data_IF_011718875298
#
_entry.id   IF_011718875298
#
_cell.length_a   1.000
_cell.length_b   1.000
_cell.length_c   1.000
_cell.angle_alpha   90.00
_cell.angle_beta   90.00
_cell.angle_gamma   90.00
#
_symmetry.space_group_name_H-M   'P 1'
#
loop_
_entity.id
_entity.type
_entity.pdbx_description
1 polymer ?
#
# COMPACT_ATOMS: atom_id res chain seq x y z
N UNK A 1 19.96 -16.70 3.86
CA UNK A 1 18.63 -17.14 3.71
C UNK A 1 18.76 -17.62 2.64
N UNK A 2 18.61 -18.77 2.01
CA UNK A 2 18.35 -19.70 0.80
C UNK A 2 17.67 -19.23 -0.36
N UNK A 3 17.73 -18.77 -1.42
CA UNK A 3 16.23 -18.32 -2.31
C UNK A 3 16.06 -19.02 -2.87
N UNK A 4 14.59 -20.15 -2.14
CA UNK A 4 14.04 -20.48 -3.20
C UNK A 4 13.46 -19.95 -4.39
N UNK A 5 13.02 -20.52 -5.58
CA UNK A 5 12.73 -20.25 -6.87
C UNK A 5 11.32 -21.19 -6.95
N UNK A 6 10.29 -20.66 -6.70
CA UNK A 6 8.33 -21.52 -6.87
C UNK A 6 8.01 -21.01 -8.33
N UNK A 7 7.38 -21.83 -8.80
CA UNK A 7 6.57 -21.56 -10.20
C UNK A 7 5.09 -20.63 -9.20
N UNK A 8 5.20 -19.39 -9.91
CA UNK A 8 4.05 -18.21 -9.63
C UNK A 8 2.34 -18.93 -9.35
N UNK A 9 2.01 -19.88 -9.88
CA UNK A 9 0.79 -20.83 -10.12
C UNK A 9 0.76 -21.69 -8.81
N UNK A 10 2.11 -22.25 -8.88
CA UNK A 10 1.69 -22.87 -7.81
C UNK A 10 2.03 -21.99 -5.95
N UNK A 11 2.92 -21.04 -5.84
CA UNK A 11 2.78 -20.45 -4.95
C UNK A 11 1.56 -19.76 -4.60
N UNK A 12 0.21 -18.96 -5.60
CA UNK A 12 -0.53 -18.68 -5.72
C UNK A 12 -1.57 -19.34 -4.79
N UNK A 13 -1.53 -21.39 -5.04
CA UNK A 13 -2.40 -21.78 -4.68
C UNK A 13 -2.56 -22.27 -3.34
N UNK A 14 -1.33 -22.11 -3.19
CA UNK A 14 -0.94 -22.01 -1.45
C UNK A 14 -1.30 -21.36 -0.73
N UNK A 15 -1.06 -19.84 -1.29
CA UNK A 15 -1.86 -18.95 -0.61
C UNK A 15 -3.05 -18.88 -0.59
N UNK A 16 -3.89 -19.48 -1.87
CA UNK A 16 -5.21 -19.25 -1.35
C UNK A 16 -5.83 -20.13 -0.82
N UNK A 17 -5.17 -21.49 -0.36
CA UNK A 17 -5.66 -22.39 0.77
C UNK A 17 -5.03 -22.28 2.38
N UNK A 18 -4.54 -21.31 2.45
CA UNK A 18 -3.92 -20.60 3.59
C UNK A 18 -4.73 -19.55 4.00
N UNK A 19 -5.32 -18.22 2.91
CA UNK A 19 -6.43 -17.30 3.66
C UNK A 19 -7.38 -17.89 3.59
N UNK A 20 -8.02 -19.31 2.96
CA UNK A 20 -9.03 -20.06 3.21
C UNK A 20 -8.99 -21.04 4.56
N UNK A 21 -7.91 -21.04 5.29
CA UNK A 21 -7.87 -21.98 6.44
C UNK A 21 -8.32 -20.53 7.27
N UNK A 22 -7.88 -19.40 7.10
CA UNK A 22 -7.84 -18.40 7.63
C UNK A 22 -9.61 -17.99 8.34
N UNK A 23 -10.53 -18.22 7.18
CA UNK A 23 -11.91 -18.38 7.27
C UNK A 23 -12.12 -17.12 5.81
N UNK A 24 -11.63 -16.84 5.20
CA UNK A 24 -11.73 -16.25 3.89
C UNK A 24 -12.59 -16.86 3.00
N UNK A 25 -13.37 -16.18 2.35
CA UNK A 25 -14.19 -16.97 0.54
C UNK A 25 -12.76 -17.55 -0.17
N UNK A 26 -13.14 -18.06 -0.81
CA UNK A 26 -12.36 -19.01 -2.07
C UNK A 26 -12.21 -17.45 -3.29
N UNK A 27 -13.21 -16.28 -3.06
CA UNK A 27 -12.84 -15.47 -3.78
C UNK A 27 -12.31 -14.27 -3.60
N UNK A 28 -12.40 -13.85 -2.05
CA UNK A 28 -11.72 -13.42 -1.70
C UNK A 28 -10.07 -13.76 -1.22
N UNK A 29 -10.11 -14.88 -1.16
CA UNK A 29 -8.79 -15.68 -0.84
C UNK A 29 -8.02 -15.45 -2.32
N UNK A 30 -8.42 -15.49 -3.17
CA UNK A 30 -7.66 -15.59 -4.98
C UNK A 30 -7.77 -14.14 -4.96
N UNK A 31 -8.68 -13.07 -4.60
CA UNK A 31 -8.07 -11.60 -5.08
C UNK A 31 -7.02 -11.40 -4.32
N UNK A 32 -6.98 -11.47 -2.56
CA UNK A 32 -5.39 -11.68 -1.72
C UNK A 32 -4.36 -12.13 -2.79
N UNK A 33 -4.58 -13.27 -3.09
CA UNK A 33 -3.37 -13.96 -3.30
C UNK A 33 -3.11 -13.56 -4.90
N UNK A 34 -3.84 -12.93 -5.79
CA UNK A 34 -2.95 -12.66 -6.45
C UNK A 34 -2.33 -11.12 -6.75
N UNK A 35 -2.98 -9.89 -5.63
CA UNK A 35 -1.79 -9.11 -5.32
C UNK A 35 -0.78 -9.05 -4.62
N UNK A 36 -0.56 -10.47 -3.74
CA UNK A 36 0.94 -11.02 -3.13
C UNK A 36 1.64 -11.60 -4.53
N UNK A 37 0.92 -12.15 -4.91
CA UNK A 37 1.57 -13.01 -6.03
C UNK A 37 2.34 -11.72 -6.86
N UNK A 38 1.32 -10.98 -7.15
CA UNK A 38 1.79 -9.80 -8.31
C UNK A 38 3.34 -9.07 -7.92
N UNK A 39 3.09 -8.57 -6.28
CA UNK A 39 4.23 -7.74 -5.49
C UNK A 39 5.42 -8.53 -5.66
N UNK A 40 5.66 -10.09 -5.67
CA UNK A 40 6.91 -11.12 -6.07
C UNK A 40 7.02 -10.75 -7.30
N UNK A 41 6.34 -11.15 -8.24
CA UNK A 41 6.84 -11.05 -9.64
C UNK A 41 6.95 -9.35 -10.17
N UNK A 42 6.97 -8.60 -9.64
CA UNK A 42 7.88 -7.12 -9.93
C UNK A 42 8.73 -6.90 -9.11
N UNK A 43 8.94 -7.68 -7.94
CA UNK A 43 10.50 -7.62 -7.14
C UNK A 43 9.95 -6.79 -5.82
N UNK A 44 8.65 -6.37 -5.68
CA UNK A 44 8.71 -5.50 -4.69
C UNK A 44 7.78 -6.15 -3.35
N UNK A 45 9.02 -7.49 -2.93
CA UNK A 45 9.43 -8.52 -1.93
C UNK A 45 8.93 -7.92 -0.42
N UNK A 46 9.31 -6.51 -0.39
CA UNK A 46 8.16 -5.91 1.13
C UNK A 46 7.11 -5.98 1.12
N UNK A 47 6.27 -6.05 0.00
CA UNK A 47 4.47 -6.21 -0.15
C UNK A 47 3.88 -7.40 -0.96
N UNK A 48 5.27 -8.62 -0.87
CA UNK A 48 4.56 -10.14 -1.09
C UNK A 48 4.55 -10.83 -0.26
N UNK A 49 5.02 -12.25 -0.51
CA UNK A 49 4.63 -13.53 0.48
C UNK A 49 5.49 -12.43 2.00
N UNK A 50 6.39 -11.88 1.85
CA UNK A 50 6.60 -11.55 3.56
C UNK A 50 5.91 -11.14 4.00
N UNK A 51 4.30 -10.78 3.80
CA UNK A 51 3.26 -10.10 4.32
C UNK A 51 2.37 -11.03 4.57
N UNK A 52 2.45 -12.17 3.88
CA UNK A 52 1.19 -13.34 4.42
C UNK A 52 1.38 -13.88 5.37
N UNK A 53 1.95 -14.12 6.38
CA UNK A 53 1.99 -13.92 8.33
C UNK A 53 1.26 -12.66 8.69
N UNK A 54 1.59 -11.70 8.47
CA UNK A 54 0.90 -10.81 9.22
C UNK A 54 -0.38 -10.43 8.96
N UNK A 55 -0.94 -10.69 7.48
CA UNK A 55 -2.27 -10.64 7.12
C UNK A 55 -3.10 -11.97 8.33
N UNK A 56 -2.15 -12.92 7.90
CA UNK A 56 -3.01 -14.20 9.05
C UNK A 56 -3.05 -13.97 10.28
N UNK A 57 -1.97 -13.08 11.12
CA UNK A 57 -2.25 -12.78 12.58
C UNK A 57 -3.04 -11.73 12.98
N UNK A 58 -3.12 -10.75 11.81
CA UNK A 58 -4.61 -9.96 12.16
C UNK A 58 -5.96 -10.27 11.81
N UNK A 59 -6.71 -11.53 11.25
CA UNK A 59 -7.18 -11.92 10.76
C UNK A 59 -7.40 -12.91 12.25
N UNK A 60 -6.65 -13.72 12.94
CA UNK A 60 -6.71 -14.49 14.18
C UNK A 60 -6.47 -13.76 15.18
N UNK A 61 -6.39 -12.25 14.87
CA UNK A 61 -6.41 -11.07 15.92
C UNK A 61 -7.91 -9.80 16.17
N UNK A 62 -8.67 -10.94 15.22
CA UNK A 62 -9.92 -10.14 14.80
C UNK A 62 -9.71 -8.48 14.17
N UNK A 63 -8.76 -8.06 13.77
CA UNK A 63 -8.36 -6.81 13.29
C UNK A 63 -8.88 -6.77 12.09
N UNK A 64 -8.61 -8.30 10.87
CA UNK A 64 -9.45 -8.22 9.80
C UNK A 64 -10.50 -9.34 10.09
N UNK A 65 -11.60 -8.26 9.53
CA UNK A 65 -12.95 -9.47 9.34
C UNK A 65 -12.78 -10.31 8.04
N UNK A 66 -12.72 -11.74 8.22
CA UNK A 66 -12.73 -12.56 7.10
C UNK A 66 -13.95 -12.68 6.14
N UNK A 67 -14.99 -12.52 6.92
CA UNK A 67 -16.73 -12.15 6.11
C UNK A 67 -17.19 -10.91 6.15
N UNK A 68 -16.24 -10.09 5.68
CA UNK A 68 -16.91 -8.50 5.59
C UNK A 68 -18.56 -8.76 5.13
N UNK A 69 -19.31 -7.66 5.25
CA UNK A 69 -20.33 -7.28 4.58
C UNK A 69 -19.94 -5.65 4.56
N UNK A 70 -19.38 -5.96 3.29
CA UNK A 70 -18.66 -4.54 2.81
C UNK A 70 -19.60 -3.80 1.77
N UNK A 71 -19.93 -2.66 2.10
CA UNK A 71 -21.34 -1.47 1.71
C UNK A 71 -20.87 -0.69 1.01
N UNK A 72 -21.33 -0.14 -0.65
CA UNK A 72 -21.19 0.52 -1.08
C UNK A 72 -22.20 1.68 -1.36
N UNK A 73 -21.91 2.77 -1.34
CA UNK A 73 -22.88 4.05 -0.70
C UNK A 73 -22.61 4.81 -2.31
N UNK A 74 -23.77 4.77 -3.39
CA UNK A 74 -23.69 5.81 -4.55
C UNK A 74 -24.03 7.14 -4.09
N UNK A 75 -22.90 8.18 -4.34
CA UNK A 75 -23.12 9.64 -4.19
C UNK A 75 -23.75 10.55 -5.00
N UNK A 76 -22.83 10.20 -6.36
CA UNK A 76 -23.30 11.02 -7.43
C UNK A 76 -23.70 9.68 -9.01
N UNK A 77 -23.15 10.23 -9.67
CA UNK A 77 -22.92 8.82 -10.69
C UNK A 77 -21.63 8.91 -11.14
N UNK A 78 -20.49 9.46 -10.68
CA UNK A 78 -19.15 9.66 -10.74
C UNK A 78 -18.48 9.14 -9.43
N UNK A 79 -19.12 9.67 -8.10
CA UNK A 79 -18.50 9.41 -6.87
C UNK A 79 -19.39 8.47 -6.09
N UNK A 80 -18.80 7.41 -5.26
CA UNK A 80 -19.10 5.94 -4.44
C UNK A 80 -18.28 6.29 -3.33
N UNK A 81 -18.96 5.32 -2.07
CA UNK A 81 -18.11 5.42 -0.79
C UNK A 81 -18.23 4.13 -0.24
N UNK A 82 -17.17 3.32 -0.03
CA UNK A 82 -17.58 2.24 0.40
C UNK A 82 -16.78 2.19 1.52
N UNK A 83 -17.54 1.34 2.66
CA UNK A 83 -17.19 0.62 4.01
C UNK A 83 -17.27 -0.66 4.03
N UNK A 84 -16.04 -0.86 3.67
CA UNK A 84 -15.10 -2.39 3.77
C UNK A 84 -15.02 -2.96 5.26
N UNK A 85 -16.02 -2.73 5.99
CA UNK A 85 -16.33 -3.39 7.14
C UNK A 85 -15.17 -4.45 7.84
N UNK A 86 -13.93 -3.79 7.90
CA UNK A 86 -12.83 -4.06 8.05
C UNK A 86 -11.66 -5.11 7.64
N UNK A 87 -12.30 -5.44 6.32
CA UNK A 87 -12.00 -6.79 5.38
C UNK A 87 -10.37 -6.56 4.92
N UNK A 88 -10.16 -7.33 4.57
CA UNK A 88 -8.80 -7.54 3.88
C UNK A 88 -8.50 -6.35 2.73
N UNK A 89 -7.48 -5.80 3.36
CA UNK A 89 -7.40 -4.51 2.18
C UNK A 89 -7.55 -4.68 0.97
N UNK A 90 -7.10 -5.92 0.30
CA UNK A 90 -6.49 -6.32 -1.02
C UNK A 90 -8.14 -6.48 -1.40
N UNK A 91 -9.40 -7.07 -0.99
CA UNK A 91 -10.46 -7.29 -1.08
C UNK A 91 -11.22 -5.71 -1.39
N UNK A 92 -11.26 -5.00 -0.65
CA UNK A 92 -11.51 -3.63 -1.01
C UNK A 92 -11.12 -2.56 -1.68
N UNK A 93 -9.81 -2.68 -1.92
CA UNK A 93 -9.32 -1.97 -3.50
C UNK A 93 -9.31 -2.32 -4.59
N UNK A 94 -9.92 -4.00 -4.76
CA UNK A 94 -10.19 -4.53 -5.65
C UNK A 94 -11.69 -3.57 -6.33
N UNK A 95 -12.32 -3.84 -5.64
CA UNK A 95 -13.78 -3.38 -5.49
C UNK A 95 -13.95 -2.17 -5.69
N UNK A 96 -12.98 -1.16 -5.17
CA UNK A 96 -12.96 0.18 -5.33
C UNK A 96 -12.39 0.63 -6.55
N UNK A 97 -11.05 0.11 -7.17
CA UNK A 97 -10.85 0.41 -8.81
C UNK A 97 -11.96 -0.27 -9.35
N UNK A 98 -12.56 -1.43 -9.21
CA UNK A 98 -13.28 -1.81 -10.28
C UNK A 98 -14.64 -0.51 -10.40
N UNK A 99 -15.26 -0.19 -9.29
CA UNK A 99 -16.26 1.06 -9.33
C UNK A 99 -15.77 1.73 -9.74
N UNK A 100 -14.56 2.48 -9.34
CA UNK A 100 -13.76 3.65 -9.99
C UNK A 100 -13.99 3.65 -11.50
N UNK A 101 -13.20 2.46 -11.99
CA UNK A 101 -13.39 2.45 -13.76
C UNK A 101 -14.98 2.18 -13.78
N UNK A 102 -15.65 1.50 -13.32
CA UNK A 102 -16.99 1.62 -13.91
C UNK A 102 -17.75 2.79 -13.49
N UNK A 103 -17.38 4.06 -12.72
CA UNK A 103 -18.05 5.39 -13.05
C UNK A 103 -17.26 6.40 -14.02
N UNK A 104 -16.31 5.93 -14.11
CA UNK A 104 -15.42 6.74 -14.91
C UNK A 104 -15.98 6.39 -16.74
N UNK A 105 -15.92 5.19 -16.87
CA UNK A 105 -16.25 4.82 -17.98
C UNK A 105 -18.14 5.09 -18.62
N UNK A 106 -18.65 5.39 -17.49
CA UNK A 106 -19.90 6.12 -17.46
C UNK A 106 -19.91 7.83 -17.79
N UNK A 107 -19.15 8.71 -16.73
CA UNK A 107 -19.45 10.30 -16.28
C UNK A 107 -18.45 10.44 -17.13
N UNK A 108 -16.93 10.38 -17.79
CA UNK A 108 -15.81 10.64 -17.93
C UNK A 108 -14.60 10.37 -17.09
N UNK A 109 -15.15 10.31 -15.32
CA UNK A 109 -14.48 10.69 -14.34
C UNK A 109 -15.11 9.09 -12.94
N UNK A 110 -14.44 8.69 -12.18
CA UNK A 110 -14.66 7.89 -11.14
C UNK A 110 -13.67 8.22 -9.95
N UNK A 111 -14.62 8.47 -9.00
CA UNK A 111 -13.98 8.53 -7.09
C UNK A 111 -14.75 7.47 -6.88
N UNK A 112 -13.72 6.92 -6.13
CA UNK A 112 -14.22 5.64 -4.84
C UNK A 112 -13.41 6.20 -3.64
N UNK A 113 -13.86 6.90 -2.54
CA UNK A 113 -13.53 6.81 -0.96
C UNK A 113 -13.70 5.43 -0.21
N UNK A 114 -13.05 4.73 0.37
CA UNK A 114 -13.02 3.70 1.13
C UNK A 114 -12.16 3.93 2.50
N UNK A 115 -13.49 3.34 3.41
CA UNK A 115 -13.12 3.33 4.88
C UNK A 115 -13.12 1.89 5.22
N UNK A 116 -12.67 1.87 6.75
CA UNK A 116 -12.86 0.60 7.19
C UNK A 116 -12.17 -0.35 6.52
N UNK A 117 -10.87 -0.39 6.09
CA UNK A 117 -10.07 -0.92 5.17
C UNK A 117 -8.54 -1.11 5.84
N UNK A 118 -8.02 -2.63 5.72
CA UNK A 118 -6.51 -2.44 6.05
C UNK A 118 -5.34 -2.18 4.98
N UNK A 119 -4.30 -2.87 5.08
CA UNK A 119 -3.11 -2.34 4.14
C UNK A 119 -3.34 -3.48 3.29
N UNK A 120 -3.29 -3.27 1.75
CA UNK A 120 -3.90 -3.44 0.51
C UNK A 120 -2.58 -3.78 -0.64
N UNK A 121 -1.43 -3.52 -0.11
CA UNK A 121 -0.24 -4.10 -0.85
C UNK A 121 0.15 -3.00 -1.67
N UNK A 122 0.53 -3.03 -2.93
CA UNK A 122 1.06 -2.15 -4.06
C UNK A 122 0.10 -1.43 -4.38
N UNK A 123 -0.46 0.02 -4.79
CA UNK A 123 -1.36 0.56 -5.20
C UNK A 123 -0.72 0.68 -6.80
N UNK A 124 0.47 0.52 -7.88
CA UNK A 124 0.72 0.12 -8.76
C UNK A 124 -0.16 -0.79 -9.37
N UNK A 125 -0.58 -1.88 -8.38
CA UNK A 125 -1.41 -3.18 -8.89
C UNK A 125 -2.48 -3.26 -9.36
N UNK A 126 -3.56 -2.26 -8.87
CA UNK A 126 -4.78 -1.83 -8.71
C UNK A 126 -4.82 -0.38 -9.87
N UNK A 127 -3.57 0.21 -9.64
CA UNK A 127 -3.65 1.18 -11.18
C UNK A 127 -3.06 0.57 -12.32
N UNK A 128 -2.65 -0.50 -12.68
CA UNK A 128 -2.41 -1.04 -13.54
C UNK A 128 -4.23 -1.31 -14.42
N UNK A 129 -4.96 -2.17 -13.74
CA UNK A 129 -6.17 -2.27 -13.95
C UNK A 129 -6.81 -1.29 -14.62
N UNK A 130 -7.29 -0.32 -14.26
CA UNK A 130 -7.55 1.04 -14.91
C UNK A 130 -6.78 1.54 -16.01
N UNK A 131 -5.79 1.68 -16.58
CA UNK A 131 -4.69 1.69 -17.46
C UNK A 131 -4.51 0.95 -18.60
N UNK A 132 -5.46 -0.22 -18.14
CA UNK A 132 -5.53 -1.60 -19.06
C UNK A 132 -6.75 -1.07 -19.96
N UNK A 133 -7.63 -0.29 -19.29
CA UNK A 133 -8.86 0.37 -19.72
C UNK A 133 -8.90 1.74 -20.03
N UNK A 134 -7.70 2.01 -20.60
CA UNK A 134 -7.24 3.31 -21.26
C UNK A 134 -8.05 4.51 -20.57
N UNK A 135 -7.75 4.72 -18.83
CA UNK A 135 -7.88 5.33 -18.15
C UNK A 135 -6.74 6.14 -17.38
N UNK A 136 -6.62 7.18 -16.95
CA UNK A 136 -5.96 7.56 -16.01
C UNK A 136 -6.07 7.21 -14.69
N UNK A 137 -5.03 7.22 -13.91
CA UNK A 137 -5.76 6.64 -12.61
C UNK A 137 -5.05 7.87 -11.19
N UNK A 138 -5.26 7.81 -10.25
CA UNK A 138 -4.37 8.36 -8.86
C UNK A 138 -5.00 7.60 -7.79
N UNK A 139 -3.91 6.71 -7.02
CA UNK A 139 -4.45 5.98 -5.85
C UNK A 139 -3.48 7.03 -4.53
N UNK A 140 -4.80 7.21 -3.58
CA UNK A 140 -4.02 7.88 -2.50
C UNK A 140 -4.49 6.96 -1.21
N UNK A 141 -3.48 7.09 -0.05
CA UNK A 141 -4.16 5.91 1.48
C UNK A 141 -3.29 6.54 2.18
N UNK A 142 -3.78 6.74 3.67
CA UNK A 142 -2.60 7.17 4.52
C UNK A 142 -2.32 5.60 5.08
N UNK A 143 -1.65 6.09 6.29
CA UNK A 143 -0.83 5.12 7.05
C UNK A 143 -1.10 5.58 8.69
N UNK A 144 -0.17 4.58 9.40
CA UNK A 144 0.43 4.78 11.10
C UNK A 144 1.54 5.65 10.70
N UNK A 145 1.33 6.72 11.97
CA UNK A 145 2.21 7.83 12.03
C UNK A 145 3.92 6.71 11.93
N UNK A 146 4.64 7.29 10.87
CA UNK A 146 6.08 6.62 10.77
C UNK A 146 7.24 8.08 10.47
N UNK A 147 6.28 9.13 9.81
CA UNK A 147 7.75 10.37 8.65
C UNK A 147 7.47 11.45 9.99
N UNK A 148 8.52 12.09 10.20
CA UNK A 148 8.23 13.57 10.60
C UNK A 148 8.15 14.52 10.01
N UNK A 149 7.30 15.13 10.15
CA UNK A 149 7.39 16.79 9.25
C UNK A 149 9.16 17.54 9.23
N UNK A 150 9.38 18.18 8.02
CA UNK A 150 10.32 18.78 8.34
C UNK A 150 10.57 19.52 9.47
N UNK A 151 11.73 19.31 9.73
CA UNK A 151 12.55 20.01 11.30
C UNK A 151 11.80 19.25 11.95
N UNK A 152 10.95 18.18 12.02
CA UNK A 152 10.96 17.41 13.87
C UNK A 152 11.66 15.92 13.27
N UNK A 153 11.60 15.91 14.81
CA UNK A 153 11.83 14.28 15.15
C UNK A 153 10.93 13.25 15.49
N UNK A 154 9.56 13.95 15.61
CA UNK A 154 8.68 12.74 16.01
C UNK A 154 7.65 12.43 14.64
N UNK A 155 7.47 11.39 14.50
CA UNK A 155 6.74 11.17 13.92
C UNK A 155 5.02 11.58 13.58
N UNK A 156 4.66 12.25 12.56
CA UNK A 156 2.81 12.33 12.80
C UNK A 156 2.28 11.96 11.21
N UNK A 157 2.98 11.93 10.20
CA UNK A 157 2.60 11.74 8.98
C UNK A 157 2.81 10.12 8.98
N UNK A 158 1.85 9.53 8.30
CA UNK A 158 2.09 7.77 7.74
C UNK A 158 3.37 8.21 6.34
N UNK A 159 3.15 7.15 5.75
CA UNK A 159 4.61 6.77 4.82
C UNK A 159 3.03 7.15 3.61
N UNK A 160 1.77 7.47 3.39
CA UNK A 160 0.96 7.79 2.73
C UNK A 160 1.22 7.79 1.62
N UNK A 161 1.34 6.50 0.39
CA UNK A 161 2.13 6.17 -1.00
C UNK A 161 0.63 7.45 -1.44
N UNK A 162 1.63 7.50 -2.68
CA UNK A 162 0.75 8.58 -4.00
C UNK A 162 0.94 7.06 -5.35
N UNK A 163 0.07 6.64 -5.76
CA UNK A 163 0.42 6.27 -7.15
C UNK A 163 -0.39 6.99 -8.36
N UNK A 164 0.37 7.03 -9.38
CA UNK A 164 -0.10 7.84 -10.37
C UNK A 164 0.27 6.55 -11.36
N UNK A 165 -1.28 6.45 -12.70
CA UNK A 165 -1.19 5.46 -13.08
C UNK A 165 -1.48 6.04 -15.11
N UNK A 166 -1.02 5.80 -16.22
CA UNK A 166 -1.28 6.23 -17.49
C UNK A 166 -1.21 5.52 -18.15
N UNK A 167 -1.93 5.33 -19.39
CA UNK A 167 -1.55 4.46 -20.66
C UNK A 167 0.02 5.26 -21.12
N UNK A 168 0.66 4.41 -22.13
CA UNK A 168 1.74 5.37 -22.77
C UNK A 168 1.71 4.59 -24.22
N UNK A 169 2.39 5.40 -25.25
CA UNK A 169 1.86 5.17 -26.27
C UNK A 169 2.80 3.74 -26.92
N UNK A 170 3.25 3.11 -25.74
CA UNK A 170 3.86 1.24 -26.14
C UNK A 170 2.62 0.33 -24.81
N UNK A 171 3.23 -0.82 -25.69
CA UNK A 171 3.35 -1.89 -24.36
C UNK A 171 2.83 -1.90 -22.82
N UNK A 172 3.56 -1.10 -22.57
CA UNK A 172 4.05 -0.83 -21.30
C UNK A 172 3.75 0.31 -20.53
N UNK A 173 2.48 0.24 -19.42
CA UNK A 173 1.94 1.85 -19.06
C UNK A 173 3.09 2.52 -17.82
N UNK A 174 2.78 3.67 -18.10
CA UNK A 174 3.77 4.43 -17.21
C UNK A 174 2.93 4.25 -15.52
N UNK A 175 3.67 3.84 -14.69
CA UNK A 175 3.25 3.82 -13.49
C UNK A 175 4.05 3.83 -12.37
N UNK A 176 3.71 5.14 -11.49
CA UNK A 176 4.20 5.53 -10.39
C UNK A 176 3.59 5.81 -9.03
N UNK A 177 4.13 4.56 -8.26
CA UNK A 177 3.59 4.12 -7.15
C UNK A 177 5.01 4.01 -5.84
N UNK A 178 4.66 5.30 -5.49
CA UNK A 178 5.88 5.54 -4.43
C UNK A 178 5.44 6.10 -2.75
N UNK A 179 5.69 5.68 -1.97
CA UNK A 179 5.96 6.68 -0.67
C UNK A 179 6.34 7.91 -0.58
N UNK A 180 5.24 8.97 0.38
CA UNK A 180 6.10 10.51 0.63
C UNK A 180 7.28 10.50 1.07
N UNK A 181 8.29 9.33 1.75
CA UNK A 181 8.67 8.95 2.71
C UNK A 181 10.27 8.74 1.55
N UNK A 182 11.44 8.95 1.93
CA UNK A 182 12.80 8.80 1.03
C UNK A 182 13.12 7.71 1.71
N UNK A 183 12.12 6.75 2.59
CA UNK A 183 12.74 4.91 2.49
C UNK A 183 11.07 4.39 3.20
N UNK A 184 10.72 3.58 2.70
CA UNK A 184 9.96 2.66 3.23
C UNK A 184 10.34 1.69 4.82
N UNK A 185 9.67 1.66 5.87
CA UNK A 185 9.33 0.80 6.44
C UNK A 185 9.76 -0.44 6.56
N UNK A 186 9.71 -1.09 5.43
CA UNK A 186 10.03 -2.42 4.80
C UNK A 186 11.64 -2.59 4.80
N UNK A 187 11.98 -1.69 3.93
CA UNK A 187 13.15 -1.31 3.39
C UNK A 187 14.21 -1.22 4.72
N UNK A 188 14.01 -0.08 5.96
CA UNK A 188 14.36 -0.41 7.08
C UNK A 188 14.49 -1.35 8.12
N UNK A 189 13.16 -2.71 7.63
CA UNK A 189 13.25 -4.07 8.39
C UNK A 189 13.89 -4.94 7.76
N UNK A 190 14.00 -4.72 6.66
CA UNK A 190 15.06 -5.78 5.73
C UNK A 190 16.48 -5.46 5.84
N UNK A 191 16.69 -4.05 6.03
CA UNK A 191 18.08 -3.74 6.33
C UNK A 191 18.53 -4.11 7.76
N UNK A 192 17.77 -3.85 8.52
CA UNK A 192 18.25 -4.73 10.14
C UNK A 192 18.49 -6.22 10.25
N UNK A 193 17.20 -6.87 9.57
CA UNK A 193 17.65 -8.27 9.74
C UNK A 193 18.64 -8.55 8.99
N UNK A 194 19.22 -7.71 7.99
CA UNK A 194 20.37 -8.03 7.18
C UNK A 194 21.70 -7.70 7.28
N UNK A 195 21.75 -7.47 8.87
CA UNK A 195 23.12 -6.03 8.89
C UNK A 195 23.67 -4.90 7.94
N UNK A 196 22.21 -4.53 7.14
CA UNK A 196 22.41 -3.51 6.10
C UNK A 196 22.69 -1.92 6.98
N UNK A 197 23.73 -1.73 6.14
CA UNK A 197 23.62 0.33 6.66
C UNK A 197 22.38 0.57 5.80
N UNK A 198 21.86 1.64 5.56
CA UNK A 198 21.09 2.54 5.04
C UNK A 198 21.43 3.59 4.28
N UNK A 199 21.20 4.14 3.61
CA UNK A 199 21.51 5.96 2.92
C UNK A 199 21.55 6.86 4.07
N UNK A 200 22.57 7.74 3.73
CA UNK A 200 22.29 8.41 4.51
C UNK A 200 21.40 9.61 4.44
N UNK A 201 20.62 10.30 4.66
CA UNK A 201 19.63 11.26 5.02
C UNK A 201 17.95 10.47 4.55
N UNK A 202 18.10 9.52 4.81
CA UNK A 202 16.58 8.84 4.76
C UNK A 202 16.07 8.16 6.50
N UNK A 203 16.20 8.89 7.61
CA UNK A 203 16.00 8.31 8.41
C UNK A 203 16.97 9.13 10.12
N UNK A 204 16.14 9.38 10.92
CA UNK A 204 16.48 10.36 11.93
C UNK A 204 16.54 8.52 12.94
N UNK A 205 17.42 8.36 14.39
CA UNK A 205 17.46 7.92 15.35
C UNK A 205 16.03 8.39 16.56
N UNK A 206 15.64 7.90 17.28
CA UNK A 206 15.38 8.25 18.59
C UNK A 206 15.44 10.03 19.27
N UNK A 207 16.58 10.75 19.23
CA UNK A 207 16.83 11.62 19.44
C UNK A 207 17.01 12.78 18.39
N UNK A 208 16.81 12.10 17.26
CA UNK A 208 16.71 13.66 16.05
C UNK A 208 18.00 13.44 15.76
N UNK A 209 18.70 12.64 15.18
CA UNK A 209 20.24 12.90 14.78
C UNK A 209 20.36 11.65 13.48
N UNK A 210 20.76 12.37 12.08
CA UNK A 210 20.64 11.40 11.19
C UNK A 210 20.95 10.31 11.35
N UNK A 211 20.78 8.45 11.05
CA UNK A 211 21.38 7.37 11.36
C UNK A 211 21.08 6.86 9.56
N UNK A 212 22.23 6.26 9.79
CA UNK A 212 22.50 4.83 8.71
C UNK A 212 22.19 3.52 9.10
N UNK A 213 21.91 3.54 10.56
CA UNK A 213 21.84 2.32 11.39
C UNK A 213 20.12 2.34 11.39
N UNK A 214 19.97 0.53 10.54
CA UNK A 214 18.83 0.64 10.57
C UNK A 214 18.06 -0.10 12.00
N UNK A 215 18.79 -0.38 13.08
CA UNK A 215 17.85 -0.40 14.47
C UNK A 215 17.73 0.85 14.75
N UNK A 216 18.51 1.84 14.86
CA UNK A 216 18.26 3.15 15.16
C UNK A 216 17.14 3.69 14.55
N UNK A 217 17.20 3.52 12.99
CA UNK A 217 16.34 4.17 12.39
C UNK A 217 14.57 3.18 13.06
N UNK A 218 14.99 2.06 12.76
CA UNK A 218 13.26 1.41 13.51
C UNK A 218 12.88 1.75 14.54
N UNK A 219 13.61 2.36 15.27
CA UNK A 219 13.38 3.08 16.77
C UNK A 219 12.96 4.91 16.72
N UNK A 220 13.27 5.40 15.55
CA UNK A 220 12.94 6.24 15.30
C UNK A 220 12.20 7.09 14.03
N UNK A 221 12.42 7.98 13.43
CA UNK A 221 12.06 8.65 12.56
C UNK A 221 12.31 8.18 10.51
N UNK A 222 11.19 8.30 9.80
CA UNK A 222 11.69 8.16 8.13
C UNK A 222 11.14 10.11 7.89
N UNK A 223 12.46 10.44 6.91
CA UNK A 223 12.50 11.80 6.82
C UNK A 223 11.35 11.54 5.09
N UNK A 224 10.68 12.80 5.41
CA UNK A 224 10.30 13.41 3.90
C UNK A 224 10.91 12.98 2.78
N UNK A 225 9.94 12.76 1.76
CA UNK A 225 10.55 12.73 0.22
C UNK A 225 10.90 14.33 -0.24
N UNK A 226 12.00 14.16 -1.17
CA UNK A 226 12.11 15.80 -1.25
C UNK A 226 12.57 17.31 -0.08
N UNK A 227 12.79 16.17 0.69
CA UNK A 227 13.45 17.35 2.40
C UNK A 227 12.36 18.19 2.53
N UNK A 228 13.07 19.48 2.60
CA UNK A 228 11.80 21.17 3.09
C UNK A 228 10.95 21.13 2.11
N UNK A 229 10.97 20.68 1.04
CA UNK A 229 9.98 21.38 -0.15
C UNK A 229 9.20 20.75 -0.68
N UNK A 230 9.24 19.69 -0.28
CA UNK A 230 7.49 18.74 -0.14
C UNK A 230 6.84 18.94 0.73
N UNK A 231 7.51 19.31 1.60
CA UNK A 231 6.41 19.43 2.98
C UNK A 231 5.98 20.82 3.50
N UNK A 232 6.67 21.87 2.96
CA UNK A 232 6.26 23.42 3.33
C UNK A 232 5.11 23.72 2.04
N UNK A 233 4.46 22.99 1.02
CA UNK A 233 3.69 23.04 0.45
C UNK A 233 2.52 22.37 0.13
N UNK A 234 2.99 21.03 1.10
CA UNK A 234 1.56 20.09 1.83
C UNK A 234 1.30 20.76 3.13
N UNK A 235 2.20 21.23 3.95
CA UNK A 235 1.36 21.73 5.34
C UNK A 235 1.19 23.13 5.06
N UNK A 236 -0.29 23.50 4.97
CA UNK A 236 -0.88 24.68 5.19
C UNK A 236 -0.54 25.35 6.48
N UNK A 237 -0.07 26.68 6.42
CA UNK A 237 0.74 27.05 7.49
C UNK A 237 -0.97 27.24 8.67
N UNK A 238 -0.71 26.27 9.41
CA UNK A 238 -1.63 26.96 10.13
C UNK A 238 -1.25 27.75 11.31
N UNK A 239 -1.62 28.98 10.95
CA UNK A 239 -1.75 30.22 11.84
C UNK A 239 -2.70 30.95 11.69
N UNK A 240 -3.12 29.99 12.90
CA UNK A 240 -4.60 30.66 13.69
C UNK A 240 -3.89 32.09 14.55
#
# INVERSE_FOLDING_TARGET
MEKVKLKAPILKKEVIKIFKKYGLSQDHAKISANALINAELVGAFGHGISRLKMYCDRISKKVINPKPKIKIKKISQSISHIDADNSIGFVAADIAIKKAISNAKKTGIGLVAVRNSGHYGLSGYYAEQAVKKNLVTMIYTNGPPAVAPHGAFKSLFGTNPVCFGTPSGSKIPFIFDSSISMINRGKIRFASKNNQKLPLGVALDKFGKPTIDANKALKGVQLPIAGSVSYTHLTLPTKA
#
